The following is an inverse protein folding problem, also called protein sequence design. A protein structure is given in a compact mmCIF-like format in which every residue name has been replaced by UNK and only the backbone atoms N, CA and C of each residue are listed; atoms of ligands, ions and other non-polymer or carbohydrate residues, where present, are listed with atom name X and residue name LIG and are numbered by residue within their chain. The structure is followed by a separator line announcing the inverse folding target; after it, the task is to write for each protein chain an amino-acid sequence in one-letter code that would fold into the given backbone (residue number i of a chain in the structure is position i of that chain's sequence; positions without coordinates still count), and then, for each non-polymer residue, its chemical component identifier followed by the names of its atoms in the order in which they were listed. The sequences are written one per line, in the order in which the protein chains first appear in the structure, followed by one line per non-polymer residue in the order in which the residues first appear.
data_IF_099751260210
#
_entry.id   IF_099751260210
#
_cell.length_a   1.000
_cell.length_b   1.000
_cell.length_c   1.000
_cell.angle_alpha   90.00
_cell.angle_beta   90.00
_cell.angle_gamma   90.00
#
_symmetry.space_group_name_H-M   'P 1'
#
loop_
_entity.id
_entity.type
_entity.pdbx_description
1 polymer ?
#
# COMPACT_ATOMS: atom_id res chain seq x y z
N UNK A 1 -3.34 7.75 4.31
CA UNK A 1 -4.46 8.60 5.06
C UNK A 1 -3.49 7.55 5.93
N UNK A 2 -2.72 5.97 6.34
CA UNK A 2 -2.17 5.30 7.49
C UNK A 2 -1.28 6.30 7.82
N UNK A 3 -0.42 6.61 7.24
CA UNK A 3 0.95 7.40 7.71
C UNK A 3 0.52 8.76 8.24
N UNK A 4 -0.58 9.57 7.57
CA UNK A 4 -0.74 10.37 8.30
C UNK A 4 -1.66 10.29 10.39
N UNK A 5 -2.42 9.26 9.81
CA UNK A 5 -2.87 8.49 11.31
C UNK A 5 -1.60 8.73 12.64
N UNK A 6 -0.66 7.67 11.92
CA UNK A 6 0.36 7.92 12.81
C UNK A 6 0.88 8.90 12.90
N UNK A 7 1.30 10.36 12.33
CA UNK A 7 1.79 11.54 12.65
C UNK A 7 1.58 12.16 14.18
N UNK A 8 2.43 12.40 14.97
CA UNK A 8 2.70 12.85 16.57
C UNK A 8 1.45 14.07 16.31
N UNK A 9 0.43 13.64 17.42
CA UNK A 9 -0.51 15.00 17.50
C UNK A 9 -1.91 14.43 16.95
N UNK A 10 -1.50 13.81 15.86
CA UNK A 10 -2.73 12.75 15.42
C UNK A 10 -3.71 11.55 15.99
N UNK A 11 -2.57 10.66 16.24
CA UNK A 11 -2.76 9.21 17.31
C UNK A 11 -3.98 8.60 16.70
N UNK A 12 -4.19 8.49 15.45
CA UNK A 12 -5.53 7.67 14.50
C UNK A 12 -4.90 6.43 14.55
N UNK A 13 -5.22 5.06 14.83
CA UNK A 13 -4.59 4.08 14.21
C UNK A 13 -6.08 3.50 13.09
N UNK A 14 -5.50 3.86 12.30
CA UNK A 14 -6.40 3.08 10.91
C UNK A 14 -6.09 1.75 10.31
N UNK A 15 -4.54 1.70 10.71
CA UNK A 15 -4.38 0.45 10.51
C UNK A 15 -4.63 -0.90 10.92
N UNK A 16 -4.80 -0.79 12.42
CA UNK A 16 -5.45 -1.66 13.10
C UNK A 16 -7.12 -1.62 13.19
N UNK A 17 -7.77 0.14 12.81
CA UNK A 17 -9.08 -0.41 13.16
C UNK A 17 -9.60 -1.79 11.81
N UNK A 18 -10.69 -1.67 12.79
CA UNK A 18 -11.49 -2.45 11.99
C UNK A 18 -12.97 -1.98 11.87
N UNK A 19 -13.70 -2.49 11.06
CA UNK A 19 -15.53 -2.12 10.75
C UNK A 19 -16.47 -3.10 11.08
N UNK A 20 -17.38 -2.72 11.32
CA UNK A 20 -18.72 -3.68 12.25
C UNK A 20 -18.75 -5.43 11.79
N UNK A 21 -18.21 -5.24 9.70
CA UNK A 21 -18.22 -6.31 9.45
C UNK A 21 -16.98 -6.74 8.86
N UNK A 22 -15.39 -6.78 10.27
CA UNK A 22 -14.53 -7.01 9.69
C UNK A 22 -13.80 -6.49 8.54
N UNK A 23 -14.19 -5.24 8.17
CA UNK A 23 -13.52 -4.50 7.36
C UNK A 23 -12.19 -4.15 7.21
N UNK A 24 -11.00 -3.83 6.82
CA UNK A 24 -9.89 -3.63 6.89
C UNK A 24 -9.05 -3.20 5.83
N UNK A 25 -7.70 -2.07 6.04
CA UNK A 25 -7.23 -2.14 4.93
C UNK A 25 -6.15 -3.00 4.80
N UNK A 26 -5.65 -3.26 6.02
CA UNK A 26 -4.44 -5.37 5.76
C UNK A 26 -5.61 -6.23 4.70
N UNK A 27 -7.14 -6.18 4.97
CA UNK A 27 -7.89 -6.96 3.96
C UNK A 27 -8.32 -6.51 2.41
N UNK A 28 -8.64 -5.37 2.39
CA UNK A 28 -8.17 -5.01 1.49
C UNK A 28 -7.08 -4.60 0.41
N UNK A 29 -6.15 -4.98 0.92
CA UNK A 29 -5.05 -5.13 0.37
C UNK A 29 -4.67 -6.63 0.16
N UNK A 30 -4.68 -7.39 0.87
CA UNK A 30 -5.09 -9.08 1.05
C UNK A 30 -5.96 -9.52 -0.52
N UNK A 31 -6.93 -8.50 -0.36
CA UNK A 31 -7.65 -8.93 -1.61
C UNK A 31 -7.39 -8.54 -2.99
N UNK A 32 -6.09 -8.03 -3.33
CA UNK A 32 -5.77 -7.06 -4.74
C UNK A 32 -4.51 -8.17 -4.83
N UNK A 33 -3.42 -8.91 -3.72
CA UNK A 33 -2.48 -9.14 -4.07
C UNK A 33 -2.43 -10.64 -5.25
N UNK A 34 -3.55 -11.08 -5.42
CA UNK A 34 -3.81 -12.03 -6.71
C UNK A 34 -3.82 -11.13 -8.07
N UNK A 35 -3.98 -10.49 -7.88
CA UNK A 35 -4.32 -9.35 -9.21
C UNK A 35 -3.34 -8.71 -9.31
N UNK A 36 -2.90 -8.14 -8.24
CA UNK A 36 -2.02 -7.48 -8.57
C UNK A 36 -0.16 -7.98 -9.04
N UNK A 37 -0.50 -9.11 -8.42
CA UNK A 37 0.80 -10.05 -8.79
C UNK A 37 0.37 -11.37 -10.46
N UNK A 38 -0.72 -10.75 -10.44
CA UNK A 38 -1.13 -11.47 -12.20
C UNK A 38 -1.50 -12.71 -12.25
N UNK A 39 -1.16 -13.48 -11.49
CA UNK A 39 -1.26 -14.76 -10.64
C UNK A 39 -3.67 -15.61 -10.76
N UNK A 40 -4.22 -14.11 -10.52
CA UNK A 40 -5.61 -14.41 -10.54
C UNK A 40 -6.00 -13.31 -11.74
N UNK A 41 -6.92 -13.56 -12.73
CA UNK A 41 -7.73 -12.30 -13.17
C UNK A 41 -8.66 -11.32 -12.43
N UNK A 42 -8.56 -10.12 -12.96
CA UNK A 42 -9.22 -8.97 -11.97
C UNK A 42 -10.89 -9.48 -12.36
N UNK A 43 -11.56 -10.34 -11.12
CA UNK A 43 -12.97 -10.49 -10.58
C UNK A 43 -14.16 -9.76 -11.38
N UNK A 44 -14.03 -8.23 -10.90
CA UNK A 44 -14.67 -6.91 -11.28
C UNK A 44 -14.60 -6.65 -12.35
N UNK A 45 -15.51 -6.57 -13.42
CA UNK A 45 -15.30 -6.16 -14.61
C UNK A 45 -15.50 -4.29 -14.71
N UNK A 46 -16.32 -4.23 -13.83
CA UNK A 46 -16.88 -2.48 -13.32
C UNK A 46 -15.62 -1.60 -13.32
N UNK A 47 -14.44 -2.37 -12.64
CA UNK A 47 -13.20 -1.81 -12.59
C UNK A 47 -12.26 -1.76 -13.55
N UNK A 48 -11.95 -1.26 -14.76
CA UNK A 48 -10.55 -1.20 -15.12
C UNK A 48 -9.01 -1.40 -14.65
N UNK A 49 -9.31 -2.46 -13.81
CA UNK A 49 -7.89 -2.45 -12.72
C UNK A 49 -6.97 -2.81 -13.73
N UNK A 50 -5.67 -2.40 -13.63
CA UNK A 50 -4.43 -2.07 -14.25
C UNK A 50 -3.57 -2.20 -13.29
N UNK A 51 -2.89 -3.97 -13.77
CA UNK A 51 -2.20 -4.85 -12.47
C UNK A 51 -1.21 -3.39 -11.70
N UNK A 52 -0.63 -2.59 -12.62
CA UNK A 52 0.49 -1.73 -12.09
C UNK A 52 -0.08 -0.65 -11.03
N UNK A 53 -1.70 -0.48 -10.98
CA UNK A 53 -2.52 0.22 -9.95
C UNK A 53 -1.95 -0.46 -8.62
N UNK A 54 -1.54 -1.34 -8.71
CA UNK A 54 -1.29 -2.66 -7.09
C UNK A 54 0.15 -1.98 -6.74
N UNK A 55 0.86 -1.43 -7.52
CA UNK A 55 2.50 -1.68 -7.27
C UNK A 55 2.40 -0.80 -5.82
N UNK A 56 2.44 0.70 -5.81
CA UNK A 56 2.02 1.19 -4.19
C UNK A 56 1.88 0.88 -2.83
N UNK A 57 0.66 0.08 -3.26
CA UNK A 57 -0.65 -0.70 -1.82
C UNK A 57 0.32 -1.77 -1.88
N UNK A 58 0.93 -2.66 -2.31
CA UNK A 58 1.51 -3.34 -2.24
C UNK A 58 2.36 -3.42 -1.77
N UNK A 59 3.76 -2.32 -2.29
CA UNK A 59 4.92 -1.76 -1.55
C UNK A 59 4.04 -1.66 -0.10
N UNK A 60 3.37 -1.23 -0.15
CA UNK A 60 2.41 -0.19 1.34
C UNK A 60 2.69 -1.25 2.46
N UNK A 61 1.50 -2.27 2.04
CA UNK A 61 1.78 -3.28 2.71
C UNK A 61 2.83 -3.99 3.35
N UNK A 62 3.78 -4.08 2.57
CA UNK A 62 4.92 -4.57 2.96
C UNK A 62 5.73 -4.15 4.18
N UNK A 63 5.90 -2.66 3.72
CA UNK A 63 6.35 -1.82 4.65
C UNK A 63 5.50 -1.58 6.29
N UNK A 64 4.56 -1.75 6.35
CA UNK A 64 3.50 -2.28 7.22
C UNK A 64 3.67 -3.39 7.81
N UNK A 65 4.59 -4.97 7.35
CA UNK A 65 4.75 -5.40 7.85
C UNK A 65 3.99 -6.82 7.31
N UNK A 66 3.36 -6.88 6.03
CA UNK A 66 2.59 -7.67 6.01
C UNK A 66 2.99 -8.76 4.64
N UNK A 67 3.21 -10.07 4.86
CA UNK A 67 4.22 -11.43 4.52
C UNK A 67 4.02 -11.11 3.23
N UNK A 68 2.63 -11.70 3.17
CA UNK A 68 2.39 -12.32 1.86
C UNK A 68 2.52 -10.89 0.59
N UNK A 69 2.36 -9.22 0.79
CA UNK A 69 2.13 -8.34 0.46
C UNK A 69 4.11 -8.39 -0.08
N UNK A 70 4.98 -8.26 0.58
CA UNK A 70 6.37 -8.72 0.92
C UNK A 70 6.58 -9.83 -0.04
N UNK A 71 5.83 -10.99 -0.35
CA UNK A 71 6.24 -12.29 -1.20
C UNK A 71 5.97 -11.84 -2.68
N UNK A 72 5.37 -11.13 -2.98
CA UNK A 72 5.13 -10.48 -4.30
C UNK A 72 5.72 -9.21 -4.99
N UNK A 73 6.28 -8.53 -4.10
CA UNK A 73 6.75 -7.42 -4.84
C UNK A 73 7.66 -7.49 -6.28
N UNK A 74 8.55 -8.54 -6.17
CA UNK A 74 8.96 -8.86 -7.49
C UNK A 74 8.34 -9.54 -8.58
N UNK A 75 7.13 -9.71 -8.39
CA UNK A 75 6.12 -9.94 -9.29
C UNK A 75 4.72 -8.68 -9.73
N UNK A 76 5.45 -7.87 -9.02
CA UNK A 76 4.76 -6.29 -9.94
C UNK A 76 4.69 -5.99 -10.92
N UNK A 77 3.90 -5.40 -11.60
CA UNK A 77 4.20 -4.63 -13.21
C UNK A 77 4.64 -3.21 -12.09
N UNK A 78 5.24 -2.74 -12.76
CA UNK A 78 5.75 -1.36 -12.54
C UNK A 78 5.19 -0.37 -13.75
N UNK A 79 4.51 1.04 -13.08
CA UNK A 79 4.14 1.82 -13.42
C UNK A 79 5.17 2.09 -14.68
N UNK A 80 4.37 3.22 -15.98
CA UNK A 80 5.03 2.84 -17.46
C UNK A 80 6.10 4.65 -16.59
N UNK A 81 5.30 5.46 -15.80
CA UNK A 81 7.08 6.35 -15.62
C UNK A 81 7.79 5.92 -14.28
N UNK A 82 7.65 5.02 -14.55
CA UNK A 82 8.75 4.25 -13.46
C UNK A 82 8.06 4.07 -11.98
N UNK A 83 8.34 2.87 -10.84
CA UNK A 83 7.94 2.99 -9.62
C UNK A 83 8.41 3.90 -9.05
N UNK A 84 7.83 4.88 -8.51
CA UNK A 84 8.47 5.99 -7.47
C UNK A 84 8.27 5.11 -6.06
N UNK A 85 7.74 4.42 -5.33
CA UNK A 85 8.02 3.69 -3.96
C UNK A 85 9.07 3.80 -3.25
N UNK A 86 10.01 3.64 -4.28
CA UNK A 86 11.84 3.21 -4.00
C UNK A 86 12.23 4.97 -4.15
N UNK A 87 11.44 5.53 -4.62
CA UNK A 87 12.02 6.98 -4.72
C UNK A 87 11.10 7.77 -4.00
N UNK A 88 10.18 7.23 -2.76
CA UNK A 88 9.09 8.10 -2.33
C UNK A 88 10.29 8.02 -0.97
N UNK A 89 10.15 9.30 -0.25
CA UNK A 89 11.26 9.95 0.47
C UNK A 89 11.27 9.71 1.82
N UNK A 90 12.86 9.66 2.61
CA UNK A 90 13.44 11.19 2.10
C UNK A 90 13.24 12.33 2.80
N UNK A 91 11.53 12.58 2.02
CA UNK A 91 11.41 14.26 2.07
C UNK A 91 10.53 14.52 3.48
N UNK A 92 9.90 13.26 4.22
CA UNK A 92 9.55 13.40 5.61
C UNK A 92 10.84 13.73 6.84
N UNK A 93 12.12 13.18 5.82
CA UNK A 93 13.41 13.19 6.73
C UNK A 93 13.62 14.84 6.46
N UNK A 94 13.37 15.24 5.16
CA UNK A 94 13.57 16.46 5.32
C UNK A 94 12.82 17.57 6.16
N UNK A 95 11.56 17.29 6.24
CA UNK A 95 11.39 18.04 7.76
C UNK A 95 11.63 18.13 9.10
N UNK A 96 12.56 16.61 9.38
CA UNK A 96 13.07 16.60 10.51
C UNK A 96 14.72 17.46 10.43
N UNK A 97 15.05 17.50 9.29
CA UNK A 97 16.83 18.63 9.26
C UNK A 97 16.23 20.25 9.43
N UNK A 98 14.85 20.31 9.04
CA UNK A 98 14.65 21.56 8.99
C UNK A 98 14.32 22.52 10.16
N UNK A 99 13.91 21.69 11.72
CA UNK A 99 13.06 21.88 12.42
C UNK A 99 13.55 21.47 13.80
N UNK A 100 14.77 20.73 13.56
CA UNK A 100 16.26 20.78 14.64
C UNK A 100 16.56 22.17 15.22
#
# INVERSE_FOLDING_TARGET
MVAIGQKKGVNVDLWGYRGPQGQSIPGAIEYILPAGAGTQAWPHSEAKFQRFAAYDIVHFGADMGMADAKAILGQLEEPFTGGTWALAPAVQQLDSILFG
#
